data_IF_881029016862
#
_entry.id   IF_881029016862
#
_cell.length_a   1.000
_cell.length_b   1.000
_cell.length_c   1.000
_cell.angle_alpha   90.00
_cell.angle_beta   90.00
_cell.angle_gamma   90.00
#
_symmetry.space_group_name_H-M   'P 1'
#
loop_
_entity.id
_entity.type
_entity.pdbx_description
1 polymer ?
#
# COMPACT_ATOMS: atom_id res chain seq x y z
N UNK A 1 -27.36 -16.95 7.26
CA UNK A 1 -28.48 -16.11 8.12
C UNK A 1 -28.18 -15.51 9.40
N UNK A 2 -27.74 -15.71 10.03
CA UNK A 2 -27.25 -15.63 11.94
C UNK A 2 -25.64 -14.75 12.09
N UNK A 3 -24.91 -15.21 11.06
CA UNK A 3 -23.79 -14.13 10.77
C UNK A 3 -23.85 -12.96 10.33
N UNK A 4 -24.87 -13.36 9.01
CA UNK A 4 -24.88 -11.73 8.57
C UNK A 4 -25.40 -10.74 9.13
N UNK A 5 -26.80 -11.16 10.05
CA UNK A 5 -27.76 -10.25 10.70
C UNK A 5 -26.67 -10.13 12.07
N UNK A 6 -25.71 -10.32 12.87
CA UNK A 6 -24.67 -10.36 13.67
C UNK A 6 -24.02 -9.17 13.22
N UNK A 7 -23.32 -9.54 12.00
CA UNK A 7 -22.32 -8.80 11.25
C UNK A 7 -23.07 -7.29 10.83
N UNK A 8 -23.80 -7.48 9.89
CA UNK A 8 -24.70 -5.99 10.31
C UNK A 8 -24.91 -5.51 11.46
N UNK A 9 -25.32 -6.15 12.61
CA UNK A 9 -25.74 -5.47 13.77
C UNK A 9 -24.42 -4.50 14.41
N UNK A 10 -23.78 -5.49 14.31
CA UNK A 10 -22.22 -5.16 14.73
C UNK A 10 -21.71 -3.78 14.17
N UNK A 11 -21.71 -4.05 12.60
CA UNK A 11 -20.96 -3.22 11.89
C UNK A 11 -21.57 -1.63 12.10
N UNK A 12 -23.31 -1.66 12.21
CA UNK A 12 -23.99 -0.83 12.72
C UNK A 12 -23.71 0.39 13.36
N UNK A 13 -23.52 -0.99 15.04
CA UNK A 13 -22.94 -0.55 15.98
C UNK A 13 -21.61 0.43 16.06
N UNK A 14 -20.19 -0.33 15.56
CA UNK A 14 -19.73 0.46 15.07
C UNK A 14 -19.30 1.77 14.37
N UNK A 15 -20.47 1.69 13.48
CA UNK A 15 -20.64 2.79 12.94
C UNK A 15 -21.29 4.01 13.62
N UNK A 16 -22.06 4.21 14.16
CA UNK A 16 -22.58 5.12 15.56
C UNK A 16 -21.45 5.05 16.81
N UNK A 17 -20.31 4.73 16.60
CA UNK A 17 -20.00 5.12 17.65
C UNK A 17 -19.26 6.57 17.71
N UNK A 18 -18.83 7.45 18.95
CA UNK A 18 -18.18 8.48 18.38
C UNK A 18 -17.28 8.80 18.32
N UNK A 19 -16.47 7.50 18.69
CA UNK A 19 -14.79 7.70 18.27
C UNK A 19 -14.51 7.46 16.53
N UNK A 20 -14.05 7.98 16.26
CA UNK A 20 -13.68 7.75 14.37
C UNK A 20 -12.87 6.50 14.39
N UNK A 21 -12.05 6.04 15.13
CA UNK A 21 -11.30 4.74 15.06
C UNK A 21 -11.44 3.39 15.17
N UNK A 22 -12.80 3.80 16.32
CA UNK A 22 -14.15 2.52 16.11
C UNK A 22 -14.96 2.89 14.58
N UNK A 23 -15.29 4.10 14.21
CA UNK A 23 -16.04 3.99 13.05
C UNK A 23 -15.66 3.28 11.70
N UNK A 24 -14.22 3.67 11.93
CA UNK A 24 -13.20 3.12 10.53
C UNK A 24 -13.46 1.51 10.66
N UNK A 25 -13.41 0.96 11.81
CA UNK A 25 -13.62 -0.65 12.39
C UNK A 25 -15.07 -1.14 11.57
N UNK A 26 -15.91 -0.55 11.53
CA UNK A 26 -17.37 -0.58 10.98
C UNK A 26 -17.64 -1.32 9.55
N UNK A 27 -16.16 -0.97 8.83
CA UNK A 27 -16.08 -1.68 7.32
C UNK A 27 -15.48 -3.24 7.69
N UNK A 28 -14.38 -3.36 8.58
CA UNK A 28 -13.18 -4.66 8.90
C UNK A 28 -14.48 -5.13 9.63
N UNK A 29 -15.20 -5.02 10.40
CA UNK A 29 -16.70 -6.16 10.93
C UNK A 29 -17.59 -6.77 9.80
N UNK A 30 -17.67 -5.89 8.60
CA UNK A 30 -18.50 -6.07 7.63
C UNK A 30 -17.80 -7.38 6.35
N UNK A 31 -16.55 -7.11 6.58
CA UNK A 31 -15.61 -7.17 5.52
C UNK A 31 -15.77 -8.94 6.07
N UNK A 32 -15.12 -9.05 7.51
CA UNK A 32 -14.86 -10.60 8.25
C UNK A 32 -16.71 -11.46 8.17
N UNK A 33 -17.42 -10.65 8.28
CA UNK A 33 -18.85 -11.24 8.41
C UNK A 33 -18.93 -11.71 7.14
N UNK A 34 -18.77 -11.24 5.49
CA UNK A 34 -18.99 -11.48 4.60
C UNK A 34 -18.04 -12.24 4.14
N UNK A 35 -16.88 -12.95 4.83
CA UNK A 35 -15.77 -13.45 4.54
C UNK A 35 -16.35 -15.03 5.37
N UNK A 36 -16.80 -14.86 6.24
CA UNK A 36 -17.12 -15.97 7.03
C UNK A 36 -18.20 -16.69 6.33
N UNK A 37 -19.48 -15.85 5.59
CA UNK A 37 -20.64 -16.05 4.77
C UNK A 37 -19.84 -16.77 3.93
N UNK A 38 -19.26 -16.64 2.99
CA UNK A 38 -18.24 -16.74 2.34
C UNK A 38 -17.97 -18.09 2.26
N UNK A 39 -17.30 -18.83 3.23
CA UNK A 39 -16.63 -19.82 3.53
C UNK A 39 -17.49 -20.96 4.12
N UNK A 40 -19.04 -20.22 4.57
CA UNK A 40 -19.89 -21.12 4.82
C UNK A 40 -21.01 -21.84 3.92
N UNK A 41 -20.77 -20.96 2.71
CA UNK A 41 -21.51 -21.16 1.59
C UNK A 41 -20.74 -21.78 0.80
N UNK A 42 -19.46 -22.50 0.63
CA UNK A 42 -18.33 -23.05 0.10
C UNK A 42 -18.17 -22.18 -1.14
N UNK A 43 -18.15 -20.99 -0.94
CA UNK A 43 -17.97 -19.99 -2.37
C UNK A 43 -16.10 -19.82 -2.08
N UNK A 44 -15.68 -20.49 -2.87
CA UNK A 44 -14.00 -20.26 -2.32
C UNK A 44 -14.22 -18.82 -3.47
N UNK A 45 -13.57 -17.65 -2.77
CA UNK A 45 -13.41 -15.95 -3.30
C UNK A 45 -12.58 -16.24 -5.21
N UNK A 46 -13.74 -15.88 -5.54
CA UNK A 46 -13.53 -15.38 -7.04
C UNK A 46 -12.24 -14.74 -6.95
N UNK A 47 -11.47 -14.32 -6.48
CA UNK A 47 -9.96 -13.77 -6.43
C UNK A 47 -8.78 -14.52 -6.89
N UNK A 48 -9.53 -15.74 -7.73
CA UNK A 48 -8.62 -16.04 -8.64
C UNK A 48 -8.49 -15.42 -10.02
N UNK A 49 -7.52 -14.07 -10.07
CA UNK A 49 -6.94 -13.28 -10.94
C UNK A 49 -6.94 -13.70 -12.83
N UNK A 50 -6.89 -15.05 -12.31
CA UNK A 50 -5.90 -15.75 -13.77
C UNK A 50 -4.86 -16.16 -13.60
N UNK A 51 -3.79 -16.74 -14.58
CA UNK A 51 -2.79 -16.70 -14.64
C UNK A 51 -1.98 -15.82 -15.15
N UNK A 52 -2.85 -14.33 -16.57
CA UNK A 52 -2.02 -13.17 -16.76
C UNK A 52 -1.94 -12.28 -16.08
N UNK A 53 -0.60 -11.49 -15.82
CA UNK A 53 -0.41 -10.20 -15.25
C UNK A 53 -2.04 -9.52 -15.73
N UNK A 54 -3.03 -8.74 -14.82
CA UNK A 54 -4.20 -8.33 -14.87
C UNK A 54 -3.92 -6.77 -13.82
N UNK A 55 -4.31 -5.86 -13.91
CA UNK A 55 -5.31 -4.41 -13.84
C UNK A 55 -6.60 -4.83 -13.05
N UNK A 56 -6.33 -5.04 -11.35
CA UNK A 56 -8.04 -4.69 -10.81
C UNK A 56 -8.35 -3.56 -10.56
N UNK A 57 -10.09 -3.37 -10.70
CA UNK A 57 -10.97 -2.37 -11.08
C UNK A 57 -11.82 -2.97 -10.53
N UNK A 58 -12.48 -2.14 -9.20
CA UNK A 58 -13.33 -2.61 -8.42
C UNK A 58 -13.91 -0.97 -8.10
N UNK A 59 -14.70 -1.32 -7.35
CA UNK A 59 -15.26 -0.08 -6.48
C UNK A 59 -15.07 -0.13 -5.23
N UNK A 60 -14.60 -0.75 -4.68
CA UNK A 60 -13.44 -0.41 -3.46
C UNK A 60 -12.96 -2.21 -3.36
N UNK A 61 -12.03 -2.22 -2.49
CA UNK A 61 -10.91 -3.25 -2.17
C UNK A 61 -11.07 -3.98 -0.72
N UNK A 62 -11.80 -4.54 -0.43
CA UNK A 62 -11.82 -5.09 1.18
C UNK A 62 -10.16 -5.44 1.31
N UNK A 63 -9.55 -5.54 2.39
CA UNK A 63 -8.37 -5.58 3.08
C UNK A 63 -8.24 -7.54 2.59
N UNK A 64 -9.60 -8.17 3.14
CA UNK A 64 -9.44 -9.79 2.89
C UNK A 64 -9.35 -10.01 1.58
N UNK A 65 -10.00 -9.35 0.45
CA UNK A 65 -9.18 -9.72 -1.36
C UNK A 65 -8.19 -9.18 -1.42
N UNK A 66 -7.69 -8.33 -0.87
CA UNK A 66 -6.04 -7.44 -1.25
C UNK A 66 -5.00 -8.88 -1.05
N UNK A 67 -5.59 -9.28 0.17
CA UNK A 67 -4.49 -10.35 0.81
C UNK A 67 -4.45 -11.71 -0.09
N UNK A 68 -5.43 -12.23 -0.51
CA UNK A 68 -5.79 -13.64 -1.29
C UNK A 68 -5.57 -13.38 -2.77
N UNK A 69 -5.26 -12.21 -3.40
CA UNK A 69 -4.59 -12.11 -4.38
C UNK A 69 -2.96 -12.29 -4.60
N UNK A 70 -2.72 -12.73 -5.71
CA UNK A 70 -1.43 -13.17 -6.60
C UNK A 70 -0.45 -11.67 -6.17
N UNK A 71 0.17 -11.44 -5.74
CA UNK A 71 1.00 -9.91 -6.41
C UNK A 71 2.10 -10.48 -6.85
N UNK A 72 2.22 -11.07 -7.55
CA UNK A 72 3.42 -11.17 -8.65
C UNK A 72 2.24 -11.02 -9.89
N UNK A 73 0.98 -11.20 -9.95
CA UNK A 73 -0.05 -11.15 -11.30
C UNK A 73 -0.45 -9.60 -11.34
N UNK A 74 -0.20 -8.81 -10.48
CA UNK A 74 -0.70 -7.60 -9.76
C UNK A 74 0.11 -6.55 -10.56
N UNK A 75 -0.68 -5.92 -11.77
CA UNK A 75 -0.17 -5.03 -12.43
C UNK A 75 -0.65 -3.10 -11.79
N UNK A 76 -1.69 -2.95 -11.56
CA UNK A 76 -1.98 -1.80 -10.99
C UNK A 76 -3.10 -2.27 -10.20
N UNK A 77 -4.49 -1.20 -9.17
CA UNK A 77 -5.21 -0.77 -8.58
C UNK A 77 -6.50 0.28 -9.45
N UNK A 78 -7.34 0.15 -9.69
CA UNK A 78 -7.98 1.17 -10.00
C UNK A 78 -9.39 1.40 -9.13
N UNK A 79 -10.05 2.32 -8.69
CA UNK A 79 -10.86 2.08 -7.28
C UNK A 79 -11.72 3.22 -7.36
N UNK A 80 -13.06 3.00 -7.65
CA UNK A 80 -14.15 4.30 -7.75
C UNK A 80 -14.11 4.95 -6.27
N UNK A 81 -13.88 4.25 -5.05
CA UNK A 81 -14.12 4.84 -3.88
C UNK A 81 -12.80 4.85 -3.25
N UNK A 82 -12.33 4.93 -2.17
CA UNK A 82 -11.44 4.94 -1.32
C UNK A 82 -10.42 6.35 -1.36
N UNK A 83 -8.85 6.51 -0.41
CA UNK A 83 -8.87 7.45 -0.22
C UNK A 83 -6.89 7.65 -0.40
N UNK A 84 -6.04 8.42 -0.43
CA UNK A 84 -4.53 8.24 -0.15
C UNK A 84 -4.51 7.24 1.10
N UNK A 85 -5.25 7.09 1.92
CA UNK A 85 -4.95 6.47 3.18
C UNK A 85 -5.35 5.02 3.18
N UNK A 86 -6.14 4.38 2.12
CA UNK A 86 -7.33 3.46 1.79
C UNK A 86 -5.94 2.16 1.92
N UNK A 87 -6.46 1.16 2.01
CA UNK A 87 -5.94 -0.24 2.45
C UNK A 87 -4.99 -0.88 0.81
N UNK A 88 -5.93 -0.52 -0.25
CA UNK A 88 -5.82 0.05 -1.50
C UNK A 88 -4.77 0.45 -1.85
N UNK A 89 -4.70 1.82 -1.06
CA UNK A 89 -3.26 2.61 -1.76
C UNK A 89 -2.28 2.42 -1.06
N UNK A 90 -2.41 2.05 0.50
CA UNK A 90 -1.25 1.53 0.96
C UNK A 90 -0.02 0.13 0.29
N UNK A 91 -1.22 -0.82 -0.04
CA UNK A 91 -0.82 -1.91 -0.64
C UNK A 91 -0.06 -1.65 -2.17
N UNK A 92 -0.70 -1.25 -2.68
CA UNK A 92 0.11 -0.38 -4.15
C UNK A 92 1.23 0.77 -3.79
N UNK A 93 1.49 1.00 -2.63
CA UNK A 93 3.09 1.57 -2.29
C UNK A 93 3.70 0.67 -2.35
N UNK A 94 3.28 -0.13 -1.63
CA UNK A 94 4.56 -1.44 -0.39
C UNK A 94 4.54 -2.23 -1.95
N UNK A 95 4.13 -2.51 -2.53
CA UNK A 95 4.30 -2.88 -4.34
C UNK A 95 4.79 -2.36 -5.27
N UNK A 96 5.04 -1.36 -5.46
CA UNK A 96 5.64 -0.19 -5.98
C UNK A 96 4.65 -0.14 -7.35
N UNK A 97 3.60 -0.85 -7.31
CA UNK A 97 2.55 -0.24 -8.78
C UNK A 97 1.89 0.72 -8.34
N UNK A 98 1.16 1.21 -9.66
CA UNK A 98 0.47 2.52 -9.74
C UNK A 98 -0.76 2.22 -9.02
N UNK A 99 -1.80 2.82 -8.29
CA UNK A 99 -2.74 2.61 -8.18
C UNK A 99 -3.59 4.43 -8.61
N UNK A 100 -4.97 3.85 -8.99
CA UNK A 100 -5.58 5.28 -9.56
C UNK A 100 -6.90 5.23 -8.49
N UNK A 101 -7.58 6.23 -7.70
CA UNK A 101 -8.53 6.29 -6.92
C UNK A 101 -9.56 7.42 -7.37
N UNK A 102 -10.50 6.97 -6.97
CA UNK A 102 -11.67 7.88 -7.44
C UNK A 102 -12.40 8.17 -9.10
N UNK A 103 -11.54 7.15 -9.74
CA UNK A 103 -12.20 6.46 -10.87
C UNK A 103 -13.67 6.24 -11.37
N UNK A 104 -14.20 7.04 -12.46
CA UNK A 104 -15.70 6.28 -12.70
C UNK A 104 -15.52 5.35 -13.23
N UNK A 105 -15.79 3.95 -13.41
CA UNK A 105 -15.40 2.84 -13.47
C UNK A 105 -16.91 2.01 -14.52
N UNK A 106 -16.35 1.53 -15.85
CA UNK A 106 -17.29 1.07 -16.83
C UNK A 106 -17.28 -0.49 -16.63
N UNK A 107 -18.23 -1.41 -16.26
CA UNK A 107 -17.91 -2.73 -16.33
C UNK A 107 -17.36 -3.71 -17.50
N UNK A 108 -17.84 -2.95 -18.94
CA UNK A 108 -17.61 -3.02 -20.13
C UNK A 108 -15.52 -3.16 -20.41
N UNK A 109 -15.12 -2.59 -18.94
CA UNK A 109 -13.68 -2.67 -19.05
C UNK A 109 -13.18 -4.43 -18.80
N UNK A 110 -13.97 -5.02 -18.51
CA UNK A 110 -13.19 -6.15 -18.11
C UNK A 110 -13.02 -6.91 -19.20
N UNK A 111 -11.68 -7.72 -19.10
CA UNK A 111 -11.39 -8.14 -20.07
C UNK A 111 -10.65 -7.65 -21.12
N UNK A 112 -10.26 -5.98 -21.02
CA UNK A 112 -9.86 -5.50 -22.26
C UNK A 112 -8.58 -5.31 -21.80
N UNK A 113 -7.52 -4.94 -22.55
CA UNK A 113 -6.43 -4.31 -22.37
C UNK A 113 -6.22 -2.35 -21.87
N UNK A 114 -5.87 -2.59 -20.93
CA UNK A 114 -5.82 -1.28 -20.50
C UNK A 114 -4.05 -0.30 -19.66
N UNK A 115 -4.15 0.99 -19.84
CA UNK A 115 -2.81 1.27 -19.47
C UNK A 115 -3.28 1.88 -18.28
N UNK A 116 -2.51 2.08 -17.40
CA UNK A 116 -2.53 2.86 -15.94
C UNK A 116 -1.37 3.46 -15.81
N UNK A 117 -1.02 4.79 -15.73
CA UNK A 117 -0.06 5.60 -15.57
C UNK A 117 -0.20 6.55 -14.30
N UNK A 118 0.00 6.00 -13.00
CA UNK A 118 0.14 6.77 -11.63
C UNK A 118 0.62 7.81 -11.49
N UNK A 119 1.91 8.73 -12.68
CA UNK A 119 2.39 9.67 -12.60
C UNK A 119 1.17 10.84 -13.16
N UNK A 120 0.96 10.47 -14.03
CA UNK A 120 -0.13 11.31 -14.44
C UNK A 120 -1.72 11.34 -14.37
N UNK A 121 -1.78 10.17 -13.71
CA UNK A 121 -3.23 9.98 -13.12
C UNK A 121 -3.94 9.55 -14.59
N UNK A 122 -3.66 8.48 -15.28
CA UNK A 122 -4.37 8.58 -16.65
C UNK A 122 -4.72 6.83 -16.46
N UNK A 123 -5.96 6.60 -17.07
CA UNK A 123 -6.41 5.40 -17.35
C UNK A 123 -6.95 5.25 -18.99
N UNK A 124 -6.23 4.47 -19.82
CA UNK A 124 -6.31 4.47 -21.08
C UNK A 124 -7.22 3.06 -21.30
N UNK A 125 -8.12 3.09 -22.20
CA UNK A 125 -8.51 1.49 -22.37
C UNK A 125 -8.98 1.09 -23.86
N UNK A 126 -8.72 0.29 -24.59
CA UNK A 126 -8.49 -0.43 -25.05
C UNK A 126 -7.21 0.46 -25.97
N UNK A 127 -5.85 0.81 -25.89
CA UNK A 127 -5.08 1.78 -26.21
C UNK A 127 -4.77 1.20 -27.92
N UNK A 128 -4.79 1.95 -28.86
CA UNK A 128 -4.08 1.78 -30.25
C UNK A 128 -2.73 1.29 -30.04
N UNK A 129 -1.91 1.08 -31.31
CA UNK A 129 -1.26 0.55 -31.21
C UNK A 129 0.10 1.77 -31.15
N UNK A 130 0.18 2.98 -31.25
CA UNK A 130 1.00 3.91 -30.95
C UNK A 130 0.84 4.43 -29.70
N UNK A 131 -0.35 4.48 -28.93
CA UNK A 131 -0.38 4.53 -27.62
C UNK A 131 0.14 3.78 -26.90
N UNK A 132 -0.12 2.59 -27.34
CA UNK A 132 0.68 1.20 -26.42
C UNK A 132 1.96 1.45 -26.39
N UNK A 133 2.60 1.64 -27.65
CA UNK A 133 4.04 1.84 -27.70
C UNK A 133 4.59 2.42 -27.25
N UNK A 134 3.88 3.98 -27.25
CA UNK A 134 4.48 5.54 -26.41
C UNK A 134 4.54 4.86 -25.32
N UNK A 135 3.70 3.83 -24.74
CA UNK A 135 3.56 3.83 -22.81
C UNK A 135 4.73 3.02 -22.40
N UNK A 136 4.76 1.95 -23.63
CA UNK A 136 5.67 0.77 -23.27
C UNK A 136 6.98 1.31 -23.20
N UNK A 137 7.82 2.22 -23.76
CA UNK A 137 9.17 3.12 -24.30
C UNK A 137 8.85 3.86 -22.64
N UNK A 138 8.17 4.64 -22.49
CA UNK A 138 7.92 4.65 -21.32
C UNK A 138 8.32 3.87 -19.70
N UNK A 139 7.53 3.08 -20.05
CA UNK A 139 7.48 2.30 -18.98
C UNK A 139 8.98 1.41 -18.67
N UNK A 140 10.05 1.39 -20.18
CA UNK A 140 11.35 1.15 -20.04
C UNK A 140 12.00 1.60 -19.71
N UNK A 141 12.12 3.59 -19.81
CA UNK A 141 12.44 4.20 -19.28
C UNK A 141 12.65 4.64 -17.76
N UNK A 142 11.25 4.08 -17.10
CA UNK A 142 11.10 4.21 -15.82
C UNK A 142 11.80 3.02 -15.41
N UNK A 143 12.02 2.22 -15.52
CA UNK A 143 12.76 0.94 -15.30
C UNK A 143 13.81 0.97 -15.06
N UNK A 144 14.57 1.26 -16.33
CA UNK A 144 16.33 1.70 -16.46
C UNK A 144 16.60 2.83 -15.74
N UNK A 145 15.77 4.22 -15.23
CA UNK A 145 15.91 4.91 -13.95
C UNK A 145 16.36 4.20 -12.53
N UNK A 146 14.82 3.52 -12.52
CA UNK A 146 14.85 2.20 -11.30
C UNK A 146 15.77 1.41 -11.06
N UNK A 147 16.76 0.57 -12.07
CA UNK A 147 17.69 0.01 -12.11
C UNK A 147 18.92 0.38 -11.64
N UNK A 148 18.95 2.31 -12.30
CA UNK A 148 20.12 3.23 -12.48
C UNK A 148 20.22 3.37 -10.51
N UNK A 149 19.41 3.77 -10.07
CA UNK A 149 19.21 4.39 -8.52
C UNK A 149 19.53 3.03 -7.64
N UNK A 150 18.76 1.72 -7.88
CA UNK A 150 19.30 0.67 -7.36
C UNK A 150 21.09 0.03 -7.18
N UNK A 151 21.62 0.55 -9.04
CA UNK A 151 22.92 0.76 -8.82
C UNK A 151 23.75 1.72 -7.96
N UNK A 152 22.84 2.49 -7.47
CA UNK A 152 23.72 3.53 -6.59
C UNK A 152 23.76 2.99 -5.16
N UNK A 153 22.86 2.04 -5.02
CA UNK A 153 22.78 1.67 -3.59
C UNK A 153 24.17 0.78 -2.86
N UNK A 154 24.94 1.21 -1.64
CA UNK A 154 26.18 1.08 -1.24
C UNK A 154 27.28 1.47 -1.56
N UNK A 155 26.98 2.42 -2.28
CA UNK A 155 28.37 3.64 -2.75
C UNK A 155 27.86 5.10 -1.94
N UNK A 156 29.28 5.41 -2.17
CA UNK A 156 29.32 6.64 -0.81
C UNK A 156 28.71 7.73 -2.07
N UNK A 157 27.59 8.62 -1.55
CA UNK A 157 27.37 9.42 -1.53
C UNK A 157 28.25 10.95 -1.68
N UNK A 158 29.05 11.40 -3.18
CA UNK A 158 30.08 12.17 -2.87
C UNK A 158 29.62 13.44 -4.03
N UNK A 159 29.96 14.82 -3.59
CA UNK A 159 29.52 16.05 -4.21
C UNK A 159 30.23 16.19 -5.38
N UNK A 160 30.09 16.65 -6.88
CA UNK A 160 31.29 17.01 -7.62
C UNK A 160 32.53 16.90 -7.40
N UNK A 161 32.61 17.93 -5.83
CA UNK A 161 33.71 18.83 -5.77
C UNK A 161 34.91 17.39 -4.81
N UNK A 162 33.95 16.14 -4.79
CA UNK A 162 34.83 14.63 -3.67
C UNK A 162 34.14 14.95 -2.29
N UNK A 163 33.33 15.95 -1.92
CA UNK A 163 33.34 16.03 -0.58
C UNK A 163 31.88 14.87 -0.30
N UNK A 164 32.38 14.09 0.61
CA UNK A 164 31.51 13.10 0.95
C UNK A 164 30.40 13.47 2.07
N UNK A 165 28.92 13.58 1.46
CA UNK A 165 27.53 13.69 2.44
C UNK A 165 26.73 11.79 2.62
N UNK A 166 26.41 12.35 3.86
CA UNK A 166 25.93 11.06 4.36
C UNK A 166 24.19 11.34 4.60
N UNK A 167 23.50 10.40 4.01
CA UNK A 167 22.02 10.17 3.90
C UNK A 167 21.50 9.54 5.00
N UNK A 168 20.88 10.58 5.54
CA UNK A 168 20.12 9.85 7.08
C UNK A 168 18.65 9.66 6.91
N UNK A 169 17.82 8.90 6.70
CA UNK A 169 16.60 8.24 6.69
C UNK A 169 15.95 9.48 7.83
N UNK A 170 14.76 9.68 7.80
CA UNK A 170 13.27 10.15 8.13
C UNK A 170 12.49 8.75 8.66
N UNK A 171 12.04 8.30 9.98
CA UNK A 171 11.52 7.39 10.26
C UNK A 171 10.29 7.88 11.31
N UNK A 172 8.84 7.66 11.07
CA UNK A 172 7.63 7.82 11.78
C UNK A 172 7.73 6.59 12.67
N UNK A 173 8.48 5.74 12.63
CA UNK A 173 7.92 4.08 13.51
C UNK A 173 9.18 3.35 13.03
N UNK A 174 8.90 2.31 13.80
CA UNK A 174 10.07 1.46 13.62
C UNK A 174 9.52 0.19 12.63
N UNK A 175 8.46 0.39 12.05
CA UNK A 175 8.09 -0.52 11.08
C UNK A 175 8.85 -0.16 9.66
N UNK A 176 9.04 1.32 9.89
CA UNK A 176 9.59 2.12 8.20
C UNK A 176 11.40 1.56 8.27
N UNK A 177 11.82 1.08 9.35
CA UNK A 177 12.95 0.13 9.67
C UNK A 177 13.38 -0.23 8.45
N UNK A 178 12.65 -1.00 7.84
CA UNK A 178 12.70 -2.32 6.80
C UNK A 178 12.96 -1.80 5.51
N UNK A 179 12.56 -0.65 5.28
CA UNK A 179 12.79 0.64 4.49
C UNK A 179 14.03 0.83 4.38
N UNK A 180 14.61 1.94 5.84
CA UNK A 180 15.41 2.20 5.72
C UNK A 180 16.64 1.12 5.70
N UNK A 181 16.67 0.51 5.80
CA UNK A 181 17.91 -1.11 5.55
C UNK A 181 18.26 -1.46 4.24
N UNK A 182 16.95 -1.58 3.93
CA UNK A 182 16.68 -2.09 2.27
C UNK A 182 17.54 -0.94 1.41
N UNK A 183 17.72 0.33 1.92
CA UNK A 183 17.63 1.98 0.77
C UNK A 183 19.49 1.87 1.22
N UNK A 184 19.67 1.21 2.42
CA UNK A 184 21.53 1.57 3.10
C UNK A 184 21.41 2.96 3.06
N UNK A 185 20.25 3.15 4.19
CA UNK A 185 20.66 4.59 4.43
C UNK A 185 22.27 4.81 5.47
N UNK A 186 22.91 6.14 5.65
CA UNK A 186 23.74 5.73 6.46
C UNK A 186 23.33 6.03 8.32
N UNK A 187 22.28 6.62 8.72
CA UNK A 187 21.71 6.08 9.61
C UNK A 187 19.88 6.65 9.83
N UNK A 188 19.81 7.39 10.55
CA UNK A 188 18.30 7.69 11.10
C UNK A 188 18.86 8.95 11.53
N UNK A 189 18.42 10.12 10.90
CA UNK A 189 18.51 11.43 11.26
C UNK A 189 17.52 12.35 11.90
N UNK A 190 16.39 11.72 11.47
CA UNK A 190 14.68 12.25 12.29
C UNK A 190 14.11 11.15 12.68
N UNK A 191 13.66 10.71 13.93
CA UNK A 191 12.40 9.97 14.35
C UNK A 191 11.33 10.68 14.85
N UNK A 192 10.14 10.68 13.94
CA UNK A 192 9.63 11.48 14.62
C UNK A 192 8.48 11.09 15.57
N UNK A 193 8.79 11.11 16.88
CA UNK A 193 8.37 10.34 17.74
C UNK A 193 6.62 10.84 18.00
N UNK A 194 6.02 11.48 17.35
CA UNK A 194 4.70 12.31 17.60
C UNK A 194 4.14 10.80 16.90
N UNK A 195 4.65 10.24 16.23
CA UNK A 195 3.44 8.79 15.51
C UNK A 195 2.90 8.03 17.09
N UNK A 196 3.90 7.67 17.83
CA UNK A 196 3.58 7.16 18.63
C UNK A 196 2.46 7.24 19.35
N UNK A 197 2.52 8.85 19.65
CA UNK A 197 1.39 9.38 20.09
C UNK A 197 0.08 9.39 19.56
N UNK A 198 -0.08 9.28 17.98
CA UNK A 198 -0.73 9.56 17.26
C UNK A 198 -1.50 8.03 16.92
N UNK A 199 -1.10 7.16 17.20
CA UNK A 199 -1.25 5.92 17.40
C UNK A 199 -1.80 5.23 18.23
N UNK A 200 -1.54 6.03 19.78
CA UNK A 200 -2.31 5.33 20.94
C UNK A 200 -3.37 6.38 20.89
N UNK A 201 -4.39 4.87 21.73
CA UNK A 201 -5.35 5.53 21.99
C UNK A 201 -5.58 6.76 23.64
N UNK A 202 -3.99 6.35 24.52
CA UNK A 202 -3.77 7.44 25.18
C UNK A 202 -1.90 7.69 25.22
N UNK A 203 -1.61 8.49 25.73
CA UNK A 203 -0.43 9.01 26.14
C UNK A 203 0.65 7.99 25.98
N UNK A 204 1.39 7.32 25.49
CA UNK A 204 2.45 6.05 25.43
C UNK A 204 3.10 6.32 26.62
N UNK A 205 3.56 4.98 27.11
CA UNK A 205 4.06 5.02 28.46
C UNK A 205 5.44 5.08 27.95
N UNK A 206 6.66 5.38 29.41
CA UNK A 206 7.78 5.10 29.04
C UNK A 206 8.86 4.06 28.77
N UNK A 207 7.94 2.91 29.05
CA UNK A 207 7.92 1.21 28.28
C UNK A 207 7.73 1.35 26.74
N UNK A 208 6.76 1.71 26.47
CA UNK A 208 5.98 1.43 25.15
C UNK A 208 7.10 2.85 24.02
N UNK A 209 7.57 3.97 24.77
CA UNK A 209 8.76 4.42 24.11
C UNK A 209 10.04 3.90 24.10
N UNK A 210 10.27 3.44 25.43
CA UNK A 210 11.74 2.39 25.25
C UNK A 210 11.81 1.73 23.95
N UNK A 211 10.87 0.75 23.94
CA UNK A 211 11.04 -0.11 23.63
C UNK A 211 10.84 0.30 21.86
N UNK A 212 10.07 1.14 21.36
CA UNK A 212 10.46 1.34 19.96
C UNK A 212 11.85 2.01 19.78
N UNK A 213 12.24 2.91 20.92
CA UNK A 213 13.44 3.70 20.53
C UNK A 213 14.71 2.32 20.45
N UNK A 214 14.38 1.27 21.18
CA UNK A 214 15.56 0.01 21.65
C UNK A 214 15.22 -0.54 20.50
N UNK A 215 14.13 -0.70 19.54
CA UNK A 215 14.49 -1.74 18.21
C UNK A 215 14.49 -0.94 17.33
N UNK A 216 14.69 0.35 17.22
CA UNK A 216 15.29 1.13 16.47
C UNK A 216 16.83 1.61 16.54
N UNK A 217 17.33 1.53 17.86
CA UNK A 217 18.91 1.65 17.73
C UNK A 217 19.72 0.30 17.66
N UNK A 218 18.93 -0.99 18.29
CA UNK A 218 19.04 -2.32 18.02
C UNK A 218 19.43 -2.92 16.06
N UNK A 219 18.14 -2.29 15.58
CA UNK A 219 18.49 -2.77 14.14
C UNK A 219 19.37 -1.89 13.23
N UNK A 220 19.44 -0.83 13.91
CA UNK A 220 19.87 0.54 13.24
C UNK A 220 21.99 -0.54 13.48
N UNK A 221 22.30 -1.36 14.14
CA UNK A 221 23.31 -2.07 14.36
C UNK A 221 24.59 -1.48 14.10
N UNK A 222 24.55 0.22 15.38
CA UNK A 222 25.83 1.28 15.75
C UNK A 222 25.72 2.29 14.21
N UNK A 223 24.76 2.17 13.21
CA UNK A 223 24.42 3.53 12.41
C UNK A 223 23.86 4.74 13.38
N UNK A 224 24.32 5.69 13.16
CA UNK A 224 23.74 7.23 13.56
C UNK A 224 22.23 7.20 13.71
#
# INVERSE_FOLDING_TARGET
YAVGVTGDNFSEMFANMEDDYFKARSADVKDISERVISVLCGKTSDSDIGDEPVIVVADDLAPSETVQMDKTKLLAFVTRYGSSNSHTAILARTMGIPALIGVEIDEQWNGKKGIIDGFEGKIIVEPDEETLNQYLKKQEVAKEQKKLLLSLKGKDTVTKSGKQIKLYANIGNPSDLAAVVQNDAAGIGLFRSEFLYLEASDYPTEDEQLKAYKQVAETMAGKK
#
